data_IF_183711296808
#
_entry.id   IF_183711296808
#
_cell.length_a   1.000
_cell.length_b   1.000
_cell.length_c   1.000
_cell.angle_alpha   90.00
_cell.angle_beta   90.00
_cell.angle_gamma   90.00
#
_symmetry.space_group_name_H-M   'P 1'
#
loop_
_entity.id
_entity.type
_entity.pdbx_description
1 polymer ?
#
# COMPACT_ATOMS: atom_id res chain seq x y z
N UNK A 1 23.58 -20.99 -4.57
CA UNK A 1 23.09 -21.87 -3.24
C UNK A 1 21.88 -22.25 -3.20
N UNK A 2 21.30 -23.59 -2.98
CA UNK A 2 20.12 -24.38 -3.21
C UNK A 2 19.17 -23.32 -2.20
N UNK A 3 18.15 -22.78 -2.72
CA UNK A 3 17.15 -22.27 -1.60
C UNK A 3 16.03 -22.80 -0.94
N UNK A 4 16.33 -22.79 0.46
CA UNK A 4 16.00 -23.30 1.04
C UNK A 4 14.66 -23.84 1.01
N UNK A 5 13.59 -24.53 0.88
CA UNK A 5 12.66 -24.95 0.76
C UNK A 5 11.65 -25.67 1.94
N UNK A 6 10.67 -24.81 2.13
CA UNK A 6 10.17 -24.57 3.79
C UNK A 6 8.94 -25.79 3.67
N UNK A 7 8.47 -26.60 4.78
CA UNK A 7 6.92 -27.03 4.83
C UNK A 7 6.24 -25.58 5.04
N UNK A 8 4.80 -26.15 5.30
CA UNK A 8 3.52 -25.12 5.14
C UNK A 8 3.63 -24.67 6.97
N UNK A 9 4.05 -25.51 7.86
CA UNK A 9 4.37 -25.21 8.96
C UNK A 9 5.69 -24.26 9.28
N UNK A 10 6.70 -24.35 9.10
CA UNK A 10 7.61 -23.47 8.75
C UNK A 10 7.45 -22.20 8.22
N UNK A 11 6.80 -21.85 7.15
CA UNK A 11 6.33 -20.75 6.36
C UNK A 11 5.56 -20.07 7.39
N UNK A 12 4.37 -20.51 8.01
CA UNK A 12 3.69 -20.36 9.02
C UNK A 12 4.23 -19.64 10.29
N UNK A 13 5.52 -20.08 10.63
CA UNK A 13 6.55 -19.84 11.79
C UNK A 13 6.97 -18.52 11.50
N UNK A 14 7.81 -18.91 10.16
CA UNK A 14 8.48 -17.60 9.48
C UNK A 14 7.53 -16.44 9.43
N UNK A 15 6.26 -16.02 8.77
CA UNK A 15 5.64 -15.12 8.19
C UNK A 15 5.01 -14.71 9.25
N UNK A 16 4.40 -15.51 10.23
CA UNK A 16 3.34 -15.00 11.35
C UNK A 16 1.90 -15.70 10.44
N UNK A 17 2.09 -15.67 9.01
CA UNK A 17 0.36 -15.78 8.30
C UNK A 17 0.07 -17.52 8.65
N UNK A 18 -0.96 -17.60 9.27
CA UNK A 18 -2.16 -18.66 9.53
C UNK A 18 -1.80 -19.47 8.22
N UNK A 19 -1.61 -20.96 8.29
CA UNK A 19 -1.94 -22.07 7.10
C UNK A 19 -3.20 -21.54 6.07
N UNK A 20 -4.29 -21.49 6.95
CA UNK A 20 -5.71 -20.80 6.69
C UNK A 20 -5.43 -19.77 5.23
N UNK A 21 -4.89 -18.66 5.93
CA UNK A 21 -4.66 -17.13 5.01
C UNK A 21 -3.49 -18.04 3.72
N UNK A 22 -2.57 -18.62 4.20
CA UNK A 22 -1.33 -19.04 3.02
C UNK A 22 -2.37 -19.51 1.83
N UNK A 23 -3.17 -20.38 1.98
CA UNK A 23 -4.10 -21.40 1.39
C UNK A 23 -4.94 -20.40 0.68
N UNK A 24 -5.61 -19.47 1.29
CA UNK A 24 -6.87 -18.63 1.14
C UNK A 24 -6.19 -17.65 -0.31
N UNK A 25 -4.81 -17.04 0.12
CA UNK A 25 -4.19 -15.93 -0.14
C UNK A 25 -3.56 -17.10 -1.97
N UNK A 26 -3.34 -18.58 -1.86
CA UNK A 26 -2.57 -18.70 -3.03
C UNK A 26 -4.01 -18.81 -3.94
N UNK A 27 -4.66 -19.41 -3.72
CA UNK A 27 -6.54 -19.33 -4.54
C UNK A 27 -6.88 -17.93 -4.84
N UNK A 28 -6.61 -17.06 -4.76
CA UNK A 28 -6.43 -15.97 -4.76
C UNK A 28 -5.36 -15.26 -5.77
N UNK A 29 -4.62 -16.04 -5.97
CA UNK A 29 -3.51 -15.53 -6.95
C UNK A 29 -2.22 -13.97 -5.85
N UNK A 30 -2.45 -14.12 -4.93
CA UNK A 30 -1.56 -13.72 -4.20
C UNK A 30 -0.28 -14.02 -3.61
N UNK A 31 -0.20 -15.48 -4.00
CA UNK A 31 0.96 -16.12 -3.51
C UNK A 31 1.38 -17.04 -4.22
N UNK A 32 2.54 -17.67 -5.22
CA UNK A 32 2.23 -18.59 -5.90
C UNK A 32 1.85 -19.60 -5.57
N UNK A 33 1.61 -21.08 -6.52
CA UNK A 33 1.37 -22.32 -5.89
C UNK A 33 1.91 -22.68 -5.14
N UNK A 34 2.19 -23.70 -4.32
CA UNK A 34 3.50 -24.84 -3.33
C UNK A 34 4.13 -25.29 -4.42
N UNK A 35 5.31 -25.54 -4.42
CA UNK A 35 6.14 -26.42 -5.12
C UNK A 35 5.95 -27.86 -4.56
N UNK A 36 5.65 -28.97 -5.85
CA UNK A 36 4.98 -30.13 -5.30
C UNK A 36 6.20 -31.23 -5.28
N UNK A 37 6.64 -31.66 -4.49
CA UNK A 37 7.02 -33.33 -3.80
C UNK A 37 6.52 -34.21 -3.56
N UNK A 38 5.92 -34.76 -4.43
CA UNK A 38 4.92 -35.99 -3.97
C UNK A 38 3.74 -35.73 -3.53
N UNK A 39 3.34 -36.03 -2.07
CA UNK A 39 2.29 -35.34 -1.57
C UNK A 39 2.33 -34.19 -0.80
N UNK A 40 3.29 -33.39 -0.62
CA UNK A 40 3.80 -32.29 0.34
C UNK A 40 4.23 -31.21 -0.81
N UNK A 41 3.46 -29.75 0.09
CA UNK A 41 3.67 -28.83 -0.93
C UNK A 41 5.20 -28.22 0.26
N UNK A 42 5.69 -27.41 -0.59
CA UNK A 42 6.79 -26.74 -0.35
C UNK A 42 6.86 -25.29 -0.82
N UNK A 43 7.63 -24.78 -0.16
CA UNK A 43 7.68 -22.84 0.02
C UNK A 43 9.22 -22.34 -0.23
N UNK A 44 9.58 -21.94 -1.35
CA UNK A 44 10.87 -21.08 -1.33
C UNK A 44 10.97 -19.54 -1.11
N UNK A 45 12.05 -18.91 -1.47
CA UNK A 45 11.51 -17.42 -0.80
C UNK A 45 11.03 -16.65 -1.30
N UNK A 46 10.43 -16.55 -2.47
CA UNK A 46 9.43 -16.01 -3.40
C UNK A 46 7.81 -15.92 -2.51
N UNK A 47 8.01 -17.23 -1.98
CA UNK A 47 6.41 -17.14 -1.15
C UNK A 47 6.76 -16.57 0.05
N UNK A 48 7.63 -16.55 0.94
CA UNK A 48 8.02 -15.70 1.68
C UNK A 48 7.86 -13.97 1.58
N UNK A 49 8.66 -13.73 0.68
CA UNK A 49 8.40 -12.47 -0.23
C UNK A 49 6.92 -11.92 -0.59
N UNK A 50 6.38 -13.16 -1.17
CA UNK A 50 5.24 -12.28 -0.86
C UNK A 50 4.10 -12.15 -0.08
N UNK A 51 4.00 -13.23 0.80
CA UNK A 51 3.94 -12.97 2.23
C UNK A 51 3.81 -11.69 2.91
N UNK A 52 4.97 -11.28 3.08
CA UNK A 52 5.42 -10.30 3.77
C UNK A 52 4.88 -8.91 3.10
N UNK A 53 5.33 -9.11 1.49
CA UNK A 53 4.30 -7.79 0.81
C UNK A 53 2.71 -7.70 1.10
N UNK A 54 1.97 -8.75 1.11
CA UNK A 54 0.64 -8.83 1.62
C UNK A 54 0.46 -8.87 2.57
N UNK A 55 1.20 -8.67 4.01
CA UNK A 55 0.44 -8.49 5.25
C UNK A 55 1.40 -7.23 5.39
N UNK A 56 2.01 -6.67 4.65
CA UNK A 56 2.53 -5.39 4.85
C UNK A 56 1.68 -4.15 4.11
N UNK A 57 0.92 -4.57 3.04
CA UNK A 57 0.15 -4.08 2.27
C UNK A 57 -1.16 -3.83 2.90
N UNK A 58 -1.61 -4.94 3.64
CA UNK A 58 -3.03 -4.75 4.61
C UNK A 58 -2.82 -4.03 5.72
N UNK A 59 -1.90 -4.25 6.56
CA UNK A 59 -1.05 -3.21 7.27
C UNK A 59 -1.27 -1.55 6.89
N UNK A 60 -1.17 -1.37 5.91
CA UNK A 60 -1.07 0.14 5.44
C UNK A 60 -2.95 -0.14 4.69
N UNK A 61 -3.55 -0.76 5.39
CA UNK A 61 -4.85 -0.75 5.28
C UNK A 61 -5.38 -0.56 3.58
N UNK A 62 -4.40 -1.35 2.96
CA UNK A 62 -4.99 -2.35 1.54
C UNK A 62 -6.26 -2.91 1.25
N UNK A 63 -7.25 -2.71 0.70
CA UNK A 63 -8.06 -3.64 0.55
C UNK A 63 -7.46 -5.35 -0.40
N UNK A 64 -7.59 -6.33 0.01
CA UNK A 64 -7.58 -7.49 -1.15
C UNK A 64 -7.47 -7.52 -2.62
N UNK A 65 -8.41 -6.73 -2.69
CA UNK A 65 -8.54 -6.88 -4.22
C UNK A 65 -7.50 -5.46 -5.48
N UNK A 66 -7.23 -4.54 -3.77
CA UNK A 66 -6.37 -3.69 -4.20
C UNK A 66 -4.81 -4.30 -4.43
N UNK A 67 -4.88 -5.21 -3.30
CA UNK A 67 -3.51 -5.92 -3.76
C UNK A 67 -3.60 -6.76 -4.57
N UNK A 68 -4.69 -7.31 -5.06
CA UNK A 68 -4.70 -8.45 -6.14
C UNK A 68 -3.92 -7.86 -7.29
N UNK A 69 -4.87 -6.80 -7.57
CA UNK A 69 -4.23 -5.63 -8.71
C UNK A 69 -2.85 -5.00 -8.80
N UNK A 70 -2.23 -5.11 -7.50
CA UNK A 70 -0.93 -4.69 -7.30
C UNK A 70 -0.08 -5.97 -7.84
N UNK A 71 -0.32 -6.88 -7.42
CA UNK A 71 0.66 -8.29 -6.92
C UNK A 71 0.37 -8.86 -8.50
N UNK A 72 -0.67 -8.46 -9.63
CA UNK A 72 -0.73 -9.18 -11.07
C UNK A 72 0.45 -8.23 -11.23
N UNK A 73 0.95 -7.42 -11.44
CA UNK A 73 2.11 -6.58 -12.14
C UNK A 73 3.22 -7.05 -11.68
N UNK A 74 3.43 -7.63 -10.98
CA UNK A 74 4.95 -8.53 -10.10
C UNK A 74 5.02 -9.62 -11.21
N UNK A 75 6.28 -9.94 -11.76
CA UNK A 75 5.95 -11.11 -12.74
C UNK A 75 6.21 -12.03 -11.81
N UNK A 76 5.62 -13.74 -11.99
CA UNK A 76 5.93 -14.51 -11.26
C UNK A 76 7.34 -15.70 -10.87
N UNK A 77 7.89 -14.54 -11.82
CA UNK A 77 9.80 -15.08 -12.23
C UNK A 77 10.53 -13.69 -11.54
N UNK A 78 9.80 -13.17 -10.84
CA UNK A 78 10.07 -11.64 -9.75
C UNK A 78 10.85 -12.58 -8.31
N UNK A 79 11.92 -11.95 -8.46
CA UNK A 79 13.08 -12.70 -7.26
C UNK A 79 12.44 -11.65 -6.11
N UNK A 80 13.14 -12.59 -4.79
CA UNK A 80 12.83 -11.70 -3.37
C UNK A 80 12.92 -10.71 -3.22
N UNK A 81 13.93 -9.93 -4.01
CA UNK A 81 14.87 -8.74 -4.07
C UNK A 81 14.59 -7.81 -4.79
N UNK A 82 13.71 -8.66 -5.92
CA UNK A 82 12.19 -7.93 -6.79
C UNK A 82 11.50 -7.21 -5.76
N UNK A 83 10.49 -7.92 -5.23
CA UNK A 83 9.53 -7.97 -4.27
C UNK A 83 9.37 -7.17 -2.98
N UNK A 84 11.10 -8.11 -2.84
CA UNK A 84 11.49 -6.84 -1.55
C UNK A 84 12.07 -5.26 -2.00
N UNK A 85 11.72 -4.90 -2.97
CA UNK A 85 12.02 -3.71 -3.68
C UNK A 85 10.50 -2.95 -3.52
N UNK A 86 9.12 -3.69 -4.20
CA UNK A 86 7.91 -3.26 -3.76
C UNK A 86 7.83 -2.61 -2.33
N UNK A 87 7.82 -3.76 -1.57
CA UNK A 87 8.27 -3.38 -0.26
C UNK A 87 9.17 -2.11 -0.24
N UNK A 88 9.77 -1.59 -0.01
CA UNK A 88 10.82 -0.68 -0.10
C UNK A 88 10.53 0.70 -0.69
N UNK A 89 9.39 0.10 -1.35
CA UNK A 89 8.64 1.41 -2.47
C UNK A 89 7.65 1.72 -1.20
N UNK A 90 6.97 1.05 -0.47
CA UNK A 90 5.95 0.51 0.43
C UNK A 90 6.59 1.68 2.11
N UNK A 91 8.02 0.70 2.39
CA UNK A 91 7.98 1.74 3.41
C UNK A 91 8.66 2.67 3.84
N UNK A 92 9.10 3.96 3.80
CA UNK A 92 7.63 4.32 5.20
C UNK A 92 6.88 5.34 5.32
N UNK A 93 5.63 5.20 5.49
CA UNK A 93 4.45 5.88 5.50
C UNK A 93 4.14 6.04 7.26
N UNK A 94 4.84 5.24 8.15
CA UNK A 94 4.87 5.29 9.42
C UNK A 94 5.93 5.63 10.16
N UNK A 95 5.78 7.09 10.65
CA UNK A 95 6.85 7.79 11.49
C UNK A 95 7.72 8.75 11.10
N UNK A 96 7.20 9.78 10.92
CA UNK A 96 8.36 11.36 11.04
C UNK A 96 10.08 11.19 10.74
N UNK A 97 10.01 11.38 8.64
CA UNK A 97 10.49 11.51 7.98
C UNK A 97 9.59 12.44 6.83
N UNK A 98 9.46 13.71 6.78
CA UNK A 98 9.94 14.66 4.97
C UNK A 98 10.01 13.54 4.13
N UNK A 99 8.85 13.26 3.65
CA UNK A 99 9.02 13.02 2.20
C UNK A 99 10.14 13.66 1.73
N UNK A 100 11.29 14.04 1.60
CA UNK A 100 12.01 14.31 0.30
C UNK A 100 11.66 14.20 -1.16
N UNK A 101 9.99 15.12 -1.20
CA UNK A 101 9.81 15.33 -2.48
C UNK A 101 10.91 16.14 -3.28
N UNK A 102 11.31 17.03 -2.82
CA UNK A 102 12.03 18.06 -4.25
C UNK A 102 13.48 16.75 -4.17
N UNK A 103 14.55 16.24 -3.30
CA UNK A 103 15.23 15.20 -3.50
C UNK A 103 14.92 14.19 -4.80
N UNK A 104 13.96 13.39 -4.17
CA UNK A 104 13.51 12.44 -4.97
C UNK A 104 13.86 12.65 -6.77
N UNK A 105 12.51 14.00 -6.74
CA UNK A 105 12.45 14.76 -8.21
C UNK A 105 14.03 14.68 -8.35
N UNK A 106 14.93 15.64 -7.86
CA UNK A 106 16.10 15.20 -8.48
C UNK A 106 16.60 14.38 -8.54
N UNK A 107 16.37 13.47 -7.98
CA UNK A 107 17.34 12.10 -8.35
C UNK A 107 16.31 11.58 -9.89
N UNK A 108 15.47 12.19 -9.96
CA UNK A 108 15.07 11.34 -11.69
C UNK A 108 15.60 12.49 -12.67
N UNK A 109 16.38 13.40 -12.07
CA UNK A 109 16.73 14.51 -13.12
C UNK A 109 15.98 15.72 -13.17
N UNK A 110 14.90 16.01 -12.48
CA UNK A 110 13.64 17.42 -12.87
C UNK A 110 14.82 18.30 -11.30
N UNK A 111 14.36 19.80 -12.46
CA UNK A 111 15.48 20.50 -11.98
C UNK A 111 14.57 21.07 -10.42
N UNK A 112 15.48 21.65 -9.62
CA UNK A 112 15.19 21.64 -8.08
C UNK A 112 13.67 23.32 -8.65
N UNK A 113 14.08 23.89 -9.56
CA UNK A 113 12.47 25.23 -9.70
C UNK A 113 11.46 23.78 -10.01
N UNK A 114 11.27 23.44 -11.03
CA UNK A 114 9.60 22.57 -10.91
C UNK A 114 9.56 21.18 -9.59
N UNK A 115 10.52 20.94 -9.02
CA UNK A 115 10.90 20.31 -7.76
C UNK A 115 9.80 20.66 -6.80
N UNK A 116 9.43 21.99 -6.80
CA UNK A 116 10.03 23.22 -5.81
C UNK A 116 8.40 23.61 -6.17
N UNK A 117 7.99 23.54 -7.19
CA UNK A 117 6.65 23.93 -7.90
C UNK A 117 5.50 22.90 -7.88
N UNK A 118 6.27 21.53 -7.90
CA UNK A 118 5.04 20.36 -7.36
C UNK A 118 4.76 20.24 -6.10
N UNK A 119 5.96 20.82 -5.36
CA UNK A 119 5.38 20.70 -3.60
C UNK A 119 4.70 21.88 -3.54
N UNK A 120 5.24 23.20 -3.64
CA UNK A 120 3.84 24.11 -3.91
C UNK A 120 2.57 23.79 -4.02
N UNK A 121 1.82 23.23 -5.21
CA UNK A 121 0.64 22.25 -5.56
C UNK A 121 0.41 21.64 -4.04
N UNK A 122 0.95 20.63 -4.17
CA UNK A 122 0.70 19.78 -3.30
C UNK A 122 0.20 20.27 -1.59
N UNK A 123 1.31 21.51 -1.26
CA UNK A 123 1.09 21.61 0.14
C UNK A 123 -0.13 23.61 0.08
N UNK A 124 -0.34 22.85 -1.20
CA UNK A 124 -1.66 24.25 -1.30
C UNK A 124 -2.94 23.06 -0.81
N UNK A 125 -2.63 22.26 -2.17
CA UNK A 125 -4.17 21.55 -1.82
C UNK A 125 -4.29 20.56 -0.63
N UNK A 126 -3.01 20.10 0.14
CA UNK A 126 -2.99 19.72 1.31
C UNK A 126 -3.54 20.51 2.09
N UNK A 127 -3.38 21.75 2.49
CA UNK A 127 -4.25 22.33 3.34
C UNK A 127 -5.71 22.85 3.31
N UNK A 128 -5.90 22.50 2.17
CA UNK A 128 -7.51 22.46 1.53
C UNK A 128 -8.38 21.21 2.14
N UNK A 129 -7.49 20.24 2.07
CA UNK A 129 -8.02 18.74 2.25
C UNK A 129 -8.34 18.76 3.38
N UNK A 130 -7.23 18.91 4.35
CA UNK A 130 -7.25 18.92 5.95
C UNK A 130 -8.02 19.97 6.24
N UNK A 131 -8.51 21.28 5.86
CA UNK A 131 -9.60 21.62 6.40
C UNK A 131 -10.87 21.28 6.20
N UNK A 132 -11.09 20.89 4.93
CA UNK A 132 -12.53 19.99 4.56
C UNK A 132 -12.92 18.92 5.49
N UNK A 133 -11.51 17.90 5.20
CA UNK A 133 -11.76 16.82 6.52
C UNK A 133 -11.74 17.22 7.48
N UNK A 134 -11.26 18.42 8.14
CA UNK A 134 -11.45 18.56 9.57
C UNK A 134 -13.13 19.50 10.14
N UNK A 135 -13.88 19.88 9.13
CA UNK A 135 -14.76 20.28 8.93
C UNK A 135 -16.10 19.13 8.99
N UNK A 136 -15.72 18.38 8.11
CA UNK A 136 -16.33 16.64 7.96
C UNK A 136 -16.60 15.75 9.33
N UNK A 137 -15.18 16.16 9.62
CA UNK A 137 -15.09 15.23 11.01
C UNK A 137 -15.96 15.86 12.24
N UNK A 138 -15.59 17.56 12.49
CA UNK A 138 -16.08 18.49 13.36
C UNK A 138 -17.73 18.18 13.12
N UNK A 139 -18.39 18.16 12.14
CA UNK A 139 -19.43 18.48 11.75
C UNK A 139 -20.81 16.87 12.16
N UNK A 140 -20.08 15.93 11.30
CA UNK A 140 -20.49 14.79 11.13
C UNK A 140 -20.22 13.17 12.50
N UNK A 141 -18.69 13.21 12.52
CA UNK A 141 -18.10 12.28 13.08
C UNK A 141 -18.13 12.74 14.61
N UNK A 142 -17.96 13.93 15.01
CA UNK A 142 -17.13 14.11 16.90
C UNK A 142 -18.61 13.83 17.41
N UNK A 143 -19.92 13.97 16.57
CA UNK A 143 -21.04 14.06 17.92
C UNK A 143 -21.06 12.10 18.43
N UNK A 144 -21.31 11.49 16.99
CA UNK A 144 -21.42 9.97 17.26
C UNK A 144 -19.91 9.28 18.53
N UNK A 145 -19.42 9.79 18.57
CA UNK A 145 -17.73 9.73 19.33
C UNK A 145 -18.31 9.93 20.86
N UNK A 146 -18.82 11.34 20.62
CA UNK A 146 -19.69 11.78 21.91
C UNK A 146 -20.45 10.80 22.89
N UNK A 147 -21.82 10.52 21.69
CA UNK A 147 -22.86 9.66 22.38
C UNK A 147 -22.09 8.68 22.56
N UNK A 148 -21.13 7.72 21.84
CA UNK A 148 -21.03 6.58 22.12
C UNK A 148 -19.49 6.54 23.35
N UNK A 149 -19.56 7.64 24.06
CA UNK A 149 -18.40 7.61 25.00
C UNK A 149 -16.91 7.35 25.29
N UNK A 150 -16.49 7.46 23.74
CA UNK A 150 -15.32 6.52 23.59
C UNK A 150 -14.41 6.90 24.76
N UNK A 151 -13.44 6.24 25.10
CA UNK A 151 -11.69 6.72 25.81
C UNK A 151 -11.08 7.15 25.35
N UNK A 152 -9.87 7.78 25.85
CA UNK A 152 -8.74 8.44 24.84
C UNK A 152 -7.97 8.08 23.90
N UNK A 153 -8.20 6.32 24.73
CA UNK A 153 -7.38 5.05 23.92
C UNK A 153 -7.75 4.35 22.87
N UNK A 154 -9.63 4.47 22.77
CA UNK A 154 -10.22 4.25 21.68
C UNK A 154 -9.98 5.35 20.58
N UNK A 155 -10.42 6.42 21.44
CA UNK A 155 -9.83 7.59 20.20
C UNK A 155 -8.36 7.61 19.25
N UNK A 156 -7.69 7.18 20.16
CA UNK A 156 -6.04 6.72 19.45
C UNK A 156 -6.19 5.51 18.83
N UNK A 157 -6.46 4.43 18.88
CA UNK A 157 -6.56 3.35 18.07
C UNK A 157 -7.38 3.81 17.09
N UNK A 158 -8.52 3.95 17.38
CA UNK A 158 -9.44 4.99 15.65
C UNK A 158 -8.72 5.74 15.11
N UNK A 159 -7.57 6.55 15.39
CA UNK A 159 -7.30 7.44 14.65
C UNK A 159 -6.15 6.78 13.75
N UNK A 160 -5.38 6.11 14.63
CA UNK A 160 -4.28 4.98 13.78
C UNK A 160 -4.98 4.38 13.20
N UNK A 161 -6.16 3.88 12.83
CA UNK A 161 -6.99 2.80 11.81
C UNK A 161 -7.18 4.02 10.62
N UNK A 162 -7.05 5.15 10.70
CA UNK A 162 -8.13 6.17 9.99
C UNK A 162 -6.73 6.57 9.29
N UNK A 163 -5.96 6.66 9.43
CA UNK A 163 -4.64 7.79 9.04
C UNK A 163 -4.33 6.86 7.65
N UNK A 164 -4.20 5.30 7.33
CA UNK A 164 -3.97 4.79 6.25
C UNK A 164 -4.89 4.90 4.96
N UNK A 165 -6.44 4.68 5.67
CA UNK A 165 -7.61 5.03 4.95
C UNK A 165 -7.83 6.36 4.23
N UNK A 166 -7.21 7.59 5.15
CA UNK A 166 -7.24 8.93 4.14
C UNK A 166 -6.59 8.88 3.06
N UNK A 167 -5.20 7.82 3.68
CA UNK A 167 -4.34 8.49 2.85
C UNK A 167 -4.25 7.25 1.51
N UNK A 168 -5.02 6.42 1.30
CA UNK A 168 -5.51 5.55 0.41
C UNK A 168 -6.65 5.99 -0.53
N UNK A 169 -7.64 6.75 0.64
CA UNK A 169 -8.74 7.92 -0.41
C UNK A 169 -7.86 9.03 -0.84
N UNK A 170 -7.21 9.60 -0.36
CA UNK A 170 -6.39 10.91 -1.41
C UNK A 170 -5.24 10.04 -2.58
N UNK A 171 -4.58 8.74 -2.89
CA UNK A 171 -4.20 8.26 -3.89
C UNK A 171 -5.21 7.90 -4.88
N UNK A 172 -5.94 6.94 -4.72
CA UNK A 172 -7.55 6.85 -5.09
C UNK A 172 -7.66 8.17 -5.68
N UNK A 173 -8.39 9.33 -5.34
CA UNK A 173 -8.91 10.45 -5.73
C UNK A 173 -7.94 11.00 -6.90
N UNK A 174 -6.71 11.34 -6.40
CA UNK A 174 -5.60 11.82 -7.73
C UNK A 174 -5.27 10.39 -8.64
N UNK A 175 -5.25 9.57 -8.72
CA UNK A 175 -5.14 8.35 -9.64
C UNK A 175 -6.62 8.54 -10.58
N UNK A 176 -7.61 8.91 -10.27
CA UNK A 176 -9.17 9.41 -10.98
C UNK A 176 -9.03 10.24 -11.74
N UNK A 177 -8.66 11.33 -11.37
CA UNK A 177 -8.10 12.78 -11.63
C UNK A 177 -7.27 12.91 -12.75
N UNK A 178 -5.87 11.83 -12.52
CA UNK A 178 -5.22 12.32 -13.85
C UNK A 178 -5.74 10.85 -14.17
N UNK A 179 -6.80 10.16 -14.81
CA UNK A 179 -6.82 9.32 -16.09
C UNK A 179 -7.95 10.08 -16.89
N UNK A 180 -9.12 11.10 -15.84
CA UNK A 180 -10.00 11.78 -16.54
C UNK A 180 -9.00 13.00 -17.23
N UNK A 181 -7.89 13.52 -16.61
CA UNK A 181 -7.34 14.40 -17.51
C UNK A 181 -6.22 13.82 -19.09
N UNK A 182 -5.74 12.27 -18.68
CA UNK A 182 -5.25 11.92 -19.74
C UNK A 182 -6.45 11.50 -21.05
N UNK A 183 -7.58 11.20 -20.33
CA UNK A 183 -8.56 10.75 -21.47
C UNK A 183 -9.25 12.01 -22.26
N UNK A 184 -8.88 13.33 -21.47
CA UNK A 184 -9.59 14.65 -22.43
C UNK A 184 -8.46 15.25 -23.61
N UNK A 185 -6.95 14.68 -22.70
CA UNK A 185 -5.75 15.13 -23.45
C UNK A 185 -5.90 14.50 -25.09
N UNK A 186 -5.86 13.06 -24.80
CA UNK A 186 -5.93 12.33 -25.86
C UNK A 186 -7.11 12.37 -26.53
N UNK A 187 -8.44 12.80 -26.52
CA UNK A 187 -9.64 13.47 -27.37
C UNK A 187 -9.07 14.62 -28.38
N UNK A 188 -8.18 15.41 -27.59
CA UNK A 188 -7.96 16.64 -28.68
C UNK A 188 -6.54 16.11 -29.32
N UNK A 189 -6.24 15.04 -29.21
CA UNK A 189 -5.32 14.95 -31.09
C UNK A 189 -5.43 15.34 -32.30
N UNK A 190 -5.32 15.87 -32.61
CA UNK A 190 -5.75 16.38 -34.57
C UNK A 190 -4.77 15.14 -35.05
N UNK A 191 -5.62 14.45 -36.12
CA UNK A 191 -4.98 13.62 -36.99
C UNK A 191 -4.05 13.74 -37.67
#
# INVERSE_FOLDING_TARGET
MEAELLTLDELTERTGVSARNVRFYASRGLVPPPVRRGRSGYYGPDHVARLELVRELQGHGFTLSAIEKYVERIPDSATPSDIARHLSLLAPITGDRDVDVPGGLSGMGISPEAAQAVIEVYAEHGRQVAEELSEIVRAMVWPQFREAGYTAEQLREFIHRLKPLTIAGLVTAYEQAIDESQATYDGKRPR
#
